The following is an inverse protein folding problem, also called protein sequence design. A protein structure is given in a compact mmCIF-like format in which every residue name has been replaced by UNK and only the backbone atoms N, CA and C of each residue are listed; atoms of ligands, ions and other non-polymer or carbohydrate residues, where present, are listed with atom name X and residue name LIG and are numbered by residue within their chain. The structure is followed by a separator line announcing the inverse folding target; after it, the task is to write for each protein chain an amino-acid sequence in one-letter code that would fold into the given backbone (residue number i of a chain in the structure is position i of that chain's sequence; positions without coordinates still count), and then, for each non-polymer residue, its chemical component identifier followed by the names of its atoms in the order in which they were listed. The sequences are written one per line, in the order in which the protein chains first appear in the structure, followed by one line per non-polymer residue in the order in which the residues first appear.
data_IF_430525624006
#
_entry.id   IF_430525624006
#
_cell.length_a   1.000
_cell.length_b   1.000
_cell.length_c   1.000
_cell.angle_alpha   90.00
_cell.angle_beta   90.00
_cell.angle_gamma   90.00
#
_symmetry.space_group_name_H-M   'P 1'
#
loop_
_entity.id
_entity.type
_entity.pdbx_description
1 polymer ?
#
# COMPACT_ATOMS: atom_id res chain seq x y z
N UNK A 1 11.57 1.07 -38.82
CA UNK A 1 11.14 2.71 -37.89
C UNK A 1 10.09 1.61 -37.13
N UNK A 2 9.64 1.31 -36.12
CA UNK A 2 8.64 0.37 -35.63
C UNK A 2 8.34 1.30 -34.85
N UNK A 3 6.57 1.89 -34.97
CA UNK A 3 5.66 2.74 -34.16
C UNK A 3 5.37 1.93 -32.88
N UNK A 4 6.31 1.91 -31.88
CA UNK A 4 5.59 1.69 -30.68
C UNK A 4 4.24 1.89 -30.80
N UNK A 5 3.55 1.29 -31.10
CA UNK A 5 1.67 1.40 -30.46
C UNK A 5 1.84 1.93 -29.17
N UNK A 6 1.39 3.03 -28.51
CA UNK A 6 1.75 3.27 -27.36
C UNK A 6 -0.23 2.71 -27.08
N UNK A 7 0.54 1.72 -25.92
CA UNK A 7 -0.71 1.27 -24.93
C UNK A 7 -1.86 2.22 -24.72
N UNK A 8 -3.20 2.22 -25.26
CA UNK A 8 -4.09 3.54 -25.04
C UNK A 8 -4.60 2.88 -23.37
N UNK A 9 -4.55 3.27 -22.18
CA UNK A 9 -4.92 2.72 -20.86
C UNK A 9 -5.94 3.63 -20.75
N UNK A 10 -6.94 3.32 -20.52
CA UNK A 10 -8.26 4.12 -20.47
C UNK A 10 -9.17 3.07 -19.18
N UNK A 11 -8.90 4.28 -18.66
CA UNK A 11 -9.61 4.46 -17.26
C UNK A 11 -11.38 4.89 -17.02
N UNK A 12 -12.14 4.67 -16.48
CA UNK A 12 -13.18 5.38 -15.81
C UNK A 12 -13.97 5.75 -14.41
N UNK A 13 -14.16 6.31 -13.73
CA UNK A 13 -14.84 6.54 -12.09
C UNK A 13 -15.06 5.32 -11.77
N UNK A 14 -16.17 4.81 -12.05
CA UNK A 14 -16.57 3.23 -11.67
C UNK A 14 -15.05 2.28 -11.55
N UNK A 15 -14.37 2.15 -12.61
CA UNK A 15 -13.09 1.24 -12.17
C UNK A 15 -12.75 2.00 -11.40
N UNK A 16 -11.99 2.70 -10.99
CA UNK A 16 -10.99 3.69 -9.60
C UNK A 16 -11.80 3.56 -8.86
N UNK A 17 -13.43 3.69 -9.00
CA UNK A 17 -14.07 3.29 -7.20
C UNK A 17 -13.77 1.78 -6.94
N UNK A 18 -14.30 1.11 -7.64
CA UNK A 18 -14.04 -0.55 -8.04
C UNK A 18 -12.40 -1.00 -7.35
N UNK A 19 -11.26 -0.35 -8.08
CA UNK A 19 -10.13 -0.65 -7.63
C UNK A 19 -9.64 0.03 -5.78
N UNK A 20 -10.03 1.32 -5.46
CA UNK A 20 -10.06 1.72 -4.34
C UNK A 20 -10.66 0.30 -3.38
N UNK A 21 -12.29 0.30 -3.87
CA UNK A 21 -12.93 -0.78 -2.74
C UNK A 21 -12.03 -1.92 -2.71
N UNK A 22 -11.41 -2.83 -3.84
CA UNK A 22 -10.72 -3.60 -3.69
C UNK A 22 -9.41 -3.49 -3.12
N UNK A 23 -8.77 -2.42 -3.29
CA UNK A 23 -7.61 -1.99 -2.13
C UNK A 23 -7.96 -1.98 -0.98
N UNK A 24 -8.81 -1.62 -0.48
CA UNK A 24 -8.88 -1.03 0.78
C UNK A 24 -9.41 -2.43 1.77
N UNK A 25 -10.26 -3.24 0.62
CA UNK A 25 -10.98 -4.82 1.28
C UNK A 25 -9.57 -5.60 1.50
N UNK A 26 -9.00 -5.61 0.86
CA UNK A 26 -7.57 -6.65 0.59
C UNK A 26 -6.53 -6.41 1.67
N UNK A 27 -6.32 -4.55 2.13
CA UNK A 27 -5.42 -4.18 3.09
C UNK A 27 -6.19 -4.74 4.67
N UNK A 28 -7.40 -3.97 4.65
CA UNK A 28 -8.35 -4.93 5.92
C UNK A 28 -7.95 -6.01 5.92
N UNK A 29 -7.95 -7.24 4.94
CA UNK A 29 -7.58 -8.44 5.40
C UNK A 29 -6.57 -8.75 5.72
N UNK A 30 -5.35 -7.65 5.44
CA UNK A 30 -3.63 -7.72 5.83
C UNK A 30 -4.01 -7.36 7.29
N UNK A 31 -4.65 -6.32 7.35
CA UNK A 31 -4.70 -6.19 9.23
C UNK A 31 -5.05 -7.62 9.94
N UNK A 32 -6.36 -8.10 9.60
CA UNK A 32 -7.09 -8.96 10.07
C UNK A 32 -6.08 -10.14 10.50
N UNK A 33 -5.31 -10.51 9.33
CA UNK A 33 -4.61 -11.52 9.46
C UNK A 33 -3.16 -11.16 10.48
N UNK A 34 -2.74 -9.83 10.62
CA UNK A 34 -1.84 -9.42 11.29
C UNK A 34 -2.10 -10.06 12.79
N UNK A 35 -3.27 -9.15 12.74
CA UNK A 35 -4.09 -9.27 14.29
C UNK A 35 -4.16 -10.97 14.71
N UNK A 36 -4.90 -11.97 13.87
CA UNK A 36 -4.83 -12.94 13.73
C UNK A 36 -3.36 -14.00 13.99
N UNK A 37 -2.18 -13.67 13.56
CA UNK A 37 -0.88 -13.83 14.07
C UNK A 37 -0.11 -12.98 15.43
N UNK A 38 -0.75 -11.94 15.92
CA UNK A 38 -0.77 -11.65 16.97
C UNK A 38 -1.09 -11.86 18.10
N UNK A 39 -2.41 -13.27 17.90
CA UNK A 39 -2.57 -14.18 18.97
C UNK A 39 -4.04 -13.75 19.52
N UNK A 40 -4.89 -12.95 18.44
CA UNK A 40 -6.29 -12.56 18.64
C UNK A 40 -6.75 -14.03 17.94
N UNK A 41 -8.05 -14.03 18.67
CA UNK A 41 -8.81 -15.27 18.18
C UNK A 41 -10.36 -15.32 18.16
N UNK A 42 -10.74 -13.99 18.77
CA UNK A 42 -12.15 -13.61 18.89
C UNK A 42 -12.98 -13.29 17.56
N UNK A 43 -13.79 -13.98 17.09
CA UNK A 43 -13.98 -13.85 15.48
C UNK A 43 -14.78 -12.20 15.29
N UNK A 44 -15.41 -11.54 16.38
CA UNK A 44 -16.04 -10.01 16.46
C UNK A 44 -14.52 -9.25 16.26
N UNK A 45 -13.80 -9.61 17.23
CA UNK A 45 -12.08 -8.66 16.92
C UNK A 45 -11.89 -8.40 15.81
N UNK A 46 -11.67 -10.13 15.13
CA UNK A 46 -10.74 -9.93 13.87
C UNK A 46 -11.75 -9.49 12.41
N UNK A 47 -12.81 -9.31 12.47
CA UNK A 47 -14.32 -9.05 12.16
C UNK A 47 -13.95 -7.56 11.60
N UNK A 48 -14.27 -6.78 12.23
CA UNK A 48 -13.92 -4.88 13.24
C UNK A 48 -12.69 -4.98 12.41
N UNK A 49 -11.85 -5.14 13.04
CA UNK A 49 -10.15 -4.97 12.31
C UNK A 49 -10.15 -4.91 10.84
N UNK A 50 -10.93 -6.31 10.54
CA UNK A 50 -10.37 -5.87 9.37
C UNK A 50 -11.48 -4.71 8.26
N UNK A 51 -12.94 -4.70 9.03
CA UNK A 51 -13.84 -3.56 8.22
C UNK A 51 -12.95 -2.38 8.52
N UNK A 52 -12.60 -2.06 9.75
CA UNK A 52 -12.15 -0.82 10.19
C UNK A 52 -10.56 -0.38 9.53
N UNK A 53 -10.17 -2.06 9.53
CA UNK A 53 -8.85 -1.72 8.25
C UNK A 53 -8.81 -1.56 6.83
N UNK A 54 -9.99 -1.77 6.17
CA UNK A 54 -10.15 -1.42 4.88
C UNK A 54 -10.57 0.14 5.17
N UNK A 55 -11.39 0.64 5.75
CA UNK A 55 -11.97 2.04 5.82
C UNK A 55 -10.58 2.62 5.85
N UNK A 56 -10.29 2.78 7.39
CA UNK A 56 -9.02 3.48 6.98
C UNK A 56 -7.84 3.44 5.77
N UNK A 57 -7.66 2.06 5.26
CA UNK A 57 -6.60 1.70 4.25
C UNK A 57 -7.62 2.53 3.26
N UNK A 58 -8.10 2.50 2.58
CA UNK A 58 -9.55 3.29 1.49
C UNK A 58 -9.08 5.20 1.87
N UNK A 59 -9.24 5.53 3.47
CA UNK A 59 -9.02 6.83 3.62
C UNK A 59 -7.16 7.09 2.87
N UNK A 60 -6.38 6.36 3.53
CA UNK A 60 -5.52 6.53 3.36
C UNK A 60 -4.60 6.54 1.82
N UNK A 61 -5.52 5.38 0.82
CA UNK A 61 -5.01 5.25 -0.21
C UNK A 61 -5.37 6.66 -1.31
N UNK A 62 -6.95 7.40 -0.86
CA UNK A 62 -7.37 7.98 -1.51
C UNK A 62 -6.31 9.49 -0.85
N UNK A 63 -6.13 9.84 0.28
CA UNK A 63 -5.31 11.09 0.64
C UNK A 63 -3.75 10.82 0.51
N UNK A 64 -2.81 9.76 0.30
CA UNK A 64 -1.67 9.44 -0.01
C UNK A 64 -1.36 9.07 -1.63
N UNK A 65 -2.03 7.96 -1.86
CA UNK A 65 -1.99 6.76 -2.96
C UNK A 65 -2.36 8.26 -4.18
N UNK A 66 -3.59 8.26 -4.11
CA UNK A 66 -4.26 8.92 -4.79
C UNK A 66 -3.41 10.69 -5.34
N UNK A 67 -3.01 11.37 -5.03
CA UNK A 67 -2.15 12.47 -5.33
C UNK A 67 -0.77 11.88 -6.00
N UNK A 68 0.02 10.61 -5.62
CA UNK A 68 1.20 9.89 -6.19
C UNK A 68 0.66 9.67 -7.86
N UNK A 69 -0.47 8.89 -7.69
CA UNK A 69 -1.37 7.79 -8.47
C UNK A 69 -1.27 9.35 -9.73
N UNK A 70 -1.76 10.47 -9.49
CA UNK A 70 -2.24 11.63 -10.33
C UNK A 70 -0.80 12.67 -11.05
N UNK A 71 0.37 12.36 -10.21
CA UNK A 71 1.65 12.56 -10.46
C UNK A 71 2.08 11.52 -11.20
N UNK A 72 2.02 10.64 -11.37
CA UNK A 72 2.55 9.40 -11.99
C UNK A 72 1.65 9.32 -13.44
N UNK A 73 0.54 9.79 -13.79
CA UNK A 73 -0.24 9.39 -14.74
C UNK A 73 0.35 10.90 -15.66
N UNK A 74 0.45 12.18 -15.23
CA UNK A 74 0.80 12.91 -15.61
C UNK A 74 2.39 12.69 -16.32
N UNK A 75 3.14 12.04 -15.41
CA UNK A 75 4.24 11.43 -15.66
C UNK A 75 4.47 10.25 -16.72
N UNK A 76 3.08 10.10 -17.39
CA UNK A 76 3.24 8.82 -18.38
C UNK A 76 3.58 7.54 -17.67
N UNK A 77 3.85 7.72 -16.51
CA UNK A 77 3.94 6.15 -15.83
C UNK A 77 2.65 5.26 -15.49
N UNK A 78 2.08 4.66 -16.15
CA UNK A 78 0.79 4.23 -16.22
C UNK A 78 0.57 2.91 -15.86
N UNK A 79 2.09 1.90 -15.79
CA UNK A 79 2.19 0.48 -15.79
C UNK A 79 1.89 -0.02 -14.35
N UNK A 80 1.88 -1.15 -14.00
CA UNK A 80 1.39 -1.94 -12.55
C UNK A 80 2.76 -1.98 -12.08
N UNK A 81 3.42 -2.12 -12.64
CA UNK A 81 4.92 -1.90 -11.82
C UNK A 81 5.25 -0.50 -10.88
N UNK A 82 5.05 0.59 -12.20
CA UNK A 82 5.23 1.60 -10.98
C UNK A 82 3.94 1.76 -9.92
N UNK A 83 3.11 1.43 -10.10
CA UNK A 83 1.74 1.30 -9.32
C UNK A 83 2.19 0.72 -7.94
N UNK A 84 2.90 -0.69 -7.99
CA UNK A 84 3.10 -1.63 -7.56
C UNK A 84 4.62 -0.95 -6.62
N UNK A 85 5.67 -0.63 -6.93
CA UNK A 85 6.46 0.02 -6.40
C UNK A 85 6.49 1.73 -5.67
N UNK A 86 5.75 2.20 -6.34
CA UNK A 86 5.40 3.24 -5.08
C UNK A 86 3.87 2.93 -4.23
N UNK A 87 3.13 1.77 -4.32
CA UNK A 87 2.48 1.16 -2.93
C UNK A 87 3.83 0.72 -1.83
N UNK A 88 4.39 0.24 -2.39
CA UNK A 88 5.53 -0.49 -1.45
C UNK A 88 6.71 0.57 -0.88
N UNK A 89 6.71 1.76 -1.79
CA UNK A 89 7.76 2.47 -1.15
C UNK A 89 6.64 3.39 -0.14
N UNK A 90 5.87 3.58 -0.37
CA UNK A 90 4.90 4.36 0.41
C UNK A 90 4.38 4.01 2.02
N UNK A 91 4.27 1.99 1.72
CA UNK A 91 3.93 1.52 3.03
C UNK A 91 5.39 1.10 4.16
N UNK A 92 6.71 0.98 3.27
CA UNK A 92 7.65 1.26 3.95
C UNK A 92 8.03 2.71 4.63
N UNK A 93 7.91 3.20 3.87
CA UNK A 93 8.01 4.78 4.85
C UNK A 93 6.72 5.58 5.75
N UNK A 94 5.85 5.04 5.54
CA UNK A 94 4.88 4.98 6.53
C UNK A 94 5.10 4.16 8.04
N UNK A 95 5.64 2.78 7.74
CA UNK A 95 5.62 2.14 8.95
C UNK A 95 6.91 2.10 9.24
N UNK A 96 8.35 2.30 8.58
CA UNK A 96 9.52 2.98 9.13
C UNK A 96 8.99 4.14 10.41
N UNK A 97 9.03 5.42 9.36
CA UNK A 97 7.99 6.29 9.86
C UNK A 97 8.01 6.17 11.52
N UNK A 98 6.46 5.37 11.50
CA UNK A 98 5.76 5.28 12.51
C UNK A 98 6.66 4.33 13.80
N UNK A 99 7.43 3.51 13.20
CA UNK A 99 7.75 2.64 14.53
C UNK A 99 8.88 3.09 15.05
N UNK A 100 9.99 3.75 14.69
CA UNK A 100 10.79 4.63 14.67
C UNK A 100 10.81 6.24 15.45
N UNK A 101 9.43 6.65 15.77
CA UNK A 101 8.87 7.56 16.58
C UNK A 101 8.74 8.94 15.85
N UNK A 102 8.41 9.02 14.27
CA UNK A 102 8.13 9.75 13.25
C UNK A 102 9.65 10.57 12.59
N UNK A 103 10.03 9.94 12.11
CA UNK A 103 10.80 10.23 10.88
C UNK A 103 12.59 9.60 11.59
N UNK A 104 12.56 9.08 12.75
CA UNK A 104 14.04 8.67 13.22
C UNK A 104 15.18 9.06 13.83
N UNK A 105 14.80 10.04 12.92
CA UNK A 105 15.51 11.33 12.54
C UNK A 105 16.75 12.27 14.03
N UNK A 106 15.48 11.93 14.97
CA UNK A 106 15.84 12.59 16.27
C UNK A 106 15.63 11.69 17.77
N UNK A 107 16.32 10.31 17.37
CA UNK A 107 15.74 9.63 18.47
C UNK A 107 17.66 9.92 18.77
N UNK A 108 18.01 9.84 20.02
CA UNK A 108 19.13 9.82 20.65
C UNK A 108 19.89 8.65 19.89
N UNK A 109 21.40 9.17 19.82
CA UNK A 109 22.20 7.89 19.99
C UNK A 109 22.29 6.97 21.11
N UNK A 110 22.24 5.64 20.68
CA UNK A 110 22.99 4.77 22.20
C UNK A 110 22.10 3.49 22.50
N UNK A 111 21.07 3.65 22.57
CA UNK A 111 20.48 2.63 23.22
C UNK A 111 20.65 1.27 22.18
N UNK A 112 21.31 0.23 22.92
CA UNK A 112 21.16 -1.62 22.02
C UNK A 112 19.29 -1.80 21.63
N UNK A 113 18.38 -1.02 22.47
CA UNK A 113 17.05 -1.28 21.96
C UNK A 113 16.91 -0.75 20.58
N UNK A 114 17.72 0.56 20.38
CA UNK A 114 17.49 1.38 19.11
C UNK A 114 17.48 0.42 17.62
N UNK A 115 18.84 -0.38 18.03
CA UNK A 115 19.10 -1.70 16.95
C UNK A 115 17.79 -2.49 16.57
N UNK A 116 17.33 -2.98 17.47
CA UNK A 116 16.15 -3.89 17.32
C UNK A 116 15.14 -3.30 17.01
N UNK A 117 15.23 -1.96 17.34
CA UNK A 117 13.45 -1.44 16.62
C UNK A 117 13.63 -1.42 15.12
N UNK A 118 15.19 -0.76 14.74
CA UNK A 118 15.52 -0.76 13.25
C UNK A 118 15.12 -2.12 12.60
N UNK A 119 15.79 -2.89 13.06
CA UNK A 119 16.00 -4.32 12.33
C UNK A 119 14.31 -4.63 12.29
N UNK A 120 13.64 -4.25 13.30
CA UNK A 120 12.19 -4.74 13.43
C UNK A 120 11.47 -4.13 12.53
N UNK A 121 11.65 -3.09 12.40
CA UNK A 121 10.71 -1.78 11.27
C UNK A 121 11.17 -2.39 10.10
N UNK A 122 12.26 -2.45 9.88
CA UNK A 122 12.87 -2.97 8.59
C UNK A 122 12.36 -4.23 7.99
N UNK A 123 12.11 -5.02 8.98
CA UNK A 123 11.53 -6.39 8.73
C UNK A 123 10.09 -6.43 8.14
N UNK A 124 9.44 -5.81 9.32
CA UNK A 124 8.31 -5.66 9.37
C UNK A 124 7.56 -4.81 8.07
N UNK A 125 8.51 -3.63 8.10
CA UNK A 125 8.27 -2.99 6.67
C UNK A 125 8.03 -3.41 5.48
N UNK A 126 9.00 -4.67 4.84
CA UNK A 126 9.38 -5.41 3.75
C UNK A 126 8.34 -5.92 3.60
N UNK A 127 7.80 -6.85 4.39
CA UNK A 127 6.75 -7.77 4.60
C UNK A 127 5.53 -7.12 4.02
N UNK A 128 5.45 -5.96 4.34
CA UNK A 128 4.25 -4.91 4.06
C UNK A 128 4.23 -4.28 2.86
N UNK A 129 5.21 -3.77 2.75
CA UNK A 129 5.94 -3.72 1.43
C UNK A 129 5.55 -4.24 -0.08
N UNK A 130 5.58 -5.39 0.70
CA UNK A 130 5.39 -6.94 -0.78
C UNK A 130 4.00 -6.97 -0.45
N UNK A 131 3.46 -6.82 0.58
CA UNK A 131 1.57 -6.91 0.52
C UNK A 131 1.33 -5.77 0.03
N UNK A 132 1.59 -4.20 -0.24
CA UNK A 132 0.95 -3.41 -0.62
C UNK A 132 1.54 -2.86 -2.25
N UNK A 133 2.54 -3.62 -2.30
CA UNK A 133 2.99 -3.62 -3.60
C UNK A 133 1.86 -4.73 -4.85
N UNK A 134 1.52 -5.90 -3.93
CA UNK A 134 0.84 -6.95 -4.61
C UNK A 134 -0.63 -6.19 -4.75
N UNK A 135 -1.10 -5.56 -3.56
CA UNK A 135 -2.55 -4.84 -3.64
C UNK A 135 -2.31 -3.54 -4.43
N UNK A 136 -1.37 -2.69 -5.11
CA UNK A 136 -1.24 -1.91 -5.55
C UNK A 136 -0.98 -2.13 -7.44
N UNK A 137 -0.42 -3.33 -7.23
CA UNK A 137 -0.42 -4.09 -8.58
C UNK A 137 -1.65 -4.56 -9.06
N UNK A 138 -2.55 -4.94 -8.14
CA UNK A 138 -3.89 -5.25 -8.41
C UNK A 138 -4.93 -4.22 -8.86
N UNK A 139 -5.20 -3.55 -8.23
CA UNK A 139 -5.52 -2.21 -8.22
C UNK A 139 -5.49 -1.31 -9.38
N UNK A 140 -4.47 -1.67 -9.91
CA UNK A 140 -3.88 -0.92 -10.84
C UNK A 140 -5.19 -1.82 -12.91
N UNK A 141 -4.78 -3.16 -12.60
CA UNK A 141 -5.08 -4.06 -13.03
C UNK A 141 -6.46 -3.97 -13.13
N UNK A 142 -6.99 -3.77 -12.23
CA UNK A 142 -8.45 -3.09 -11.98
C UNK A 142 -9.16 -1.93 -12.21
N UNK A 143 -8.25 -0.71 -12.22
CA UNK A 143 -8.62 0.55 -12.63
C UNK A 143 -8.20 0.89 -14.28
N UNK A 144 -7.63 -0.29 -14.86
CA UNK A 144 -6.82 0.06 -16.39
C UNK A 144 -7.35 -1.12 -17.18
N UNK A 145 -7.70 -0.72 -18.08
CA UNK A 145 -7.86 -1.77 -19.24
C UNK A 145 -6.78 -1.56 -20.28
N UNK A 146 -6.32 -2.60 -20.58
CA UNK A 146 -5.90 -2.36 -21.77
C UNK A 146 -6.56 -2.85 -23.55
N UNK A 147 -6.51 -2.20 -23.94
CA UNK A 147 -7.20 -2.14 -25.50
C UNK A 147 -6.40 -2.44 -26.28
N UNK A 148 -6.59 -3.49 -27.06
CA UNK A 148 -6.01 -4.70 -27.77
C UNK A 148 -6.12 -4.09 -29.00
#
# INVERSE_FOLDING_TARGET
MERRIAAFYVTSLDRVGLALGAGGLLSGFVVMLLMATGGQRDPVALGLGWLLGAIFAMLGIVAVAGPVWVALHFAGRRGPVAAALTAAAVAMLLLAGGQTGGLGAFAPPGDAATGYRWISAIATGLLVAVAAAAIGWAMQKIAYRRLM
#
